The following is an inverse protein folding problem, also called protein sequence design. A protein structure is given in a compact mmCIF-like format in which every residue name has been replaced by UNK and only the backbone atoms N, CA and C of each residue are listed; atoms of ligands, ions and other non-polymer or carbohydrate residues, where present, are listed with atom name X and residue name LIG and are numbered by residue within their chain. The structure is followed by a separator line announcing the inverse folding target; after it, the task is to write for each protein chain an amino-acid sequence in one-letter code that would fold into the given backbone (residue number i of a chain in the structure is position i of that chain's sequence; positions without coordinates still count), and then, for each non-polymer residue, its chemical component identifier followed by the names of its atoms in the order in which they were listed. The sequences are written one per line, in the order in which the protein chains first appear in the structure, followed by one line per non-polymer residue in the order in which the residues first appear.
data_IF_247425952192
#
_entry.id   IF_247425952192
#
_cell.length_a   1.000
_cell.length_b   1.000
_cell.length_c   1.000
_cell.angle_alpha   90.00
_cell.angle_beta   90.00
_cell.angle_gamma   90.00
#
_symmetry.space_group_name_H-M   'P 1'
#
loop_
_entity.id
_entity.type
_entity.pdbx_description
1 polymer ?
#
# COMPACT_ATOMS: atom_id res chain seq x y z
N UNK A 1 5.93 -22.65 -21.04
CA UNK A 1 5.23 -21.65 -22.06
C UNK A 1 4.44 -21.80 -23.10
N UNK A 2 2.84 -21.20 -22.36
CA UNK A 2 1.83 -21.78 -22.95
C UNK A 2 1.85 -20.71 -24.22
N UNK A 3 1.41 -21.53 -25.34
CA UNK A 3 1.27 -21.16 -26.33
C UNK A 3 0.22 -20.71 -26.96
N UNK A 4 -0.16 -19.67 -26.84
CA UNK A 4 -0.85 -18.50 -27.18
C UNK A 4 -1.49 -18.18 -28.47
N UNK A 5 -2.74 -17.80 -28.93
CA UNK A 5 -2.53 -17.35 -30.06
C UNK A 5 -2.74 -16.10 -29.97
N UNK A 6 -1.79 -15.37 -30.73
CA UNK A 6 -1.70 -13.73 -30.80
C UNK A 6 -3.23 -12.71 -29.93
N UNK A 7 -4.33 -13.01 -31.08
CA UNK A 7 -5.90 -12.63 -30.16
C UNK A 7 -6.02 -13.47 -29.01
N UNK A 8 -6.18 -14.27 -28.91
CA UNK A 8 -6.61 -15.15 -27.12
C UNK A 8 -5.85 -14.46 -26.21
N UNK A 9 -4.54 -13.98 -26.50
CA UNK A 9 -3.16 -13.74 -25.48
C UNK A 9 -3.85 -12.16 -24.83
N UNK A 10 -3.83 -11.04 -26.08
CA UNK A 10 -4.77 -10.26 -25.82
C UNK A 10 -6.42 -9.83 -25.54
N UNK A 11 -7.15 -10.69 -25.93
CA UNK A 11 -7.95 -11.28 -25.08
C UNK A 11 -8.22 -11.38 -23.07
N UNK A 12 -7.49 -12.23 -23.11
CA UNK A 12 -7.47 -12.94 -21.78
C UNK A 12 -6.65 -11.44 -20.97
N UNK A 13 -5.41 -11.08 -21.75
CA UNK A 13 -4.96 -9.48 -20.83
C UNK A 13 -5.69 -9.08 -20.18
N UNK A 14 -6.62 -8.40 -21.75
CA UNK A 14 -7.60 -7.47 -21.63
C UNK A 14 -8.83 -7.74 -20.37
N UNK A 15 -9.24 -8.93 -20.25
CA UNK A 15 -10.01 -9.78 -19.17
C UNK A 15 -9.88 -9.39 -18.43
N UNK A 16 -8.31 -9.89 -17.76
CA UNK A 16 -7.57 -9.95 -16.93
C UNK A 16 -7.49 -8.42 -15.94
N UNK A 17 -7.18 -7.96 -16.89
CA UNK A 17 -7.08 -6.22 -16.97
C UNK A 17 -8.56 -5.41 -16.35
N UNK A 18 -9.50 -5.89 -17.47
CA UNK A 18 -10.70 -5.51 -16.37
C UNK A 18 -11.53 -5.81 -15.04
N UNK A 19 -11.20 -7.28 -14.61
CA UNK A 19 -11.34 -7.42 -13.29
C UNK A 19 -10.60 -6.88 -12.29
N UNK A 20 -9.53 -6.42 -12.69
CA UNK A 20 -8.38 -5.38 -11.73
C UNK A 20 -9.29 -4.29 -11.15
N UNK A 21 -9.83 -3.18 -12.94
CA UNK A 21 -10.52 -2.38 -12.81
C UNK A 21 -11.99 -2.74 -11.99
N UNK A 22 -12.26 -3.80 -12.01
CA UNK A 22 -13.55 -4.18 -11.23
C UNK A 22 -13.24 -4.72 -9.86
N UNK A 23 -12.08 -4.33 -9.10
CA UNK A 23 -11.93 -4.33 -7.89
C UNK A 23 -11.27 -5.77 -7.63
N UNK A 24 -10.63 -6.37 -8.22
CA UNK A 24 -9.93 -7.54 -8.31
C UNK A 24 -8.44 -6.99 -7.77
N UNK A 25 -8.06 -8.33 -6.53
CA UNK A 25 -6.64 -8.10 -6.00
C UNK A 25 -5.71 -8.00 -7.37
N UNK A 26 -4.69 -7.11 -7.20
CA UNK A 26 -3.35 -6.82 -7.57
C UNK A 26 -2.42 -8.15 -7.41
N UNK A 27 -2.47 -9.12 -6.81
CA UNK A 27 -1.54 -9.97 -6.56
C UNK A 27 -2.61 -11.28 -7.23
N UNK A 28 -3.83 -11.42 -7.31
CA UNK A 28 -4.73 -12.66 -8.08
C UNK A 28 -4.35 -12.13 -9.35
N UNK A 29 -4.61 -10.59 -9.93
CA UNK A 29 -4.38 -10.34 -11.15
C UNK A 29 -2.85 -10.72 -11.65
N UNK A 30 -2.44 -10.70 -11.04
CA UNK A 30 -0.68 -11.45 -11.56
C UNK A 30 -0.55 -12.55 -11.58
N UNK A 31 -1.47 -13.03 -10.62
CA UNK A 31 -1.42 -15.08 -10.39
C UNK A 31 -1.76 -14.88 -11.87
N UNK A 32 -3.03 -14.80 -11.66
CA UNK A 32 -3.72 -14.72 -13.39
C UNK A 32 -3.11 -14.75 -14.70
N UNK A 33 -2.12 -13.77 -14.99
CA UNK A 33 -1.29 -13.21 -15.55
C UNK A 33 -0.16 -14.50 -15.94
N UNK A 34 0.40 -14.91 -14.73
CA UNK A 34 1.55 -15.93 -15.18
C UNK A 34 1.05 -17.27 -15.19
N UNK A 35 -0.06 -18.03 -14.83
CA UNK A 35 -0.60 -18.89 -15.16
C UNK A 35 -1.62 -18.88 -16.48
N UNK A 36 -2.96 -18.26 -16.37
CA UNK A 36 -3.01 -18.25 -17.63
C UNK A 36 -2.72 -17.61 -19.01
N UNK A 37 -1.88 -16.49 -18.55
CA UNK A 37 -1.25 -16.22 -20.43
C UNK A 37 0.29 -16.77 -20.17
N UNK A 38 1.19 -17.11 -19.26
CA UNK A 38 2.72 -17.11 -19.70
C UNK A 38 2.07 -19.10 -19.30
N UNK A 39 2.06 -19.59 -18.33
CA UNK A 39 1.38 -20.73 -18.27
C UNK A 39 3.08 -21.35 -17.67
N UNK A 40 3.24 -20.73 -16.36
CA UNK A 40 4.54 -20.73 -16.00
C UNK A 40 4.46 -21.03 -14.43
N UNK A 41 5.52 -21.71 -14.07
CA UNK A 41 5.28 -21.93 -12.42
C UNK A 41 5.89 -20.54 -11.64
N UNK A 42 5.85 -20.68 -10.05
CA UNK A 42 6.15 -19.27 -9.39
C UNK A 42 7.25 -19.10 -9.29
N UNK A 43 8.49 -19.84 -9.79
CA UNK A 43 9.86 -20.13 -9.40
C UNK A 43 10.56 -19.50 -11.45
N UNK A 44 10.19 -20.12 -11.91
CA UNK A 44 10.41 -19.43 -12.88
C UNK A 44 9.80 -18.36 -13.70
N UNK A 45 8.89 -17.60 -13.01
CA UNK A 45 8.09 -15.88 -12.98
C UNK A 45 9.14 -15.15 -12.06
N UNK A 46 9.44 -15.67 -11.44
CA UNK A 46 10.47 -14.63 -10.31
C UNK A 46 11.59 -14.67 -10.97
N UNK A 47 12.27 -15.60 -11.25
CA UNK A 47 13.28 -15.41 -12.56
C UNK A 47 13.50 -14.42 -12.97
N UNK A 48 12.19 -14.16 -14.18
CA UNK A 48 11.76 -13.51 -15.38
C UNK A 48 11.85 -12.33 -14.80
N UNK A 49 10.86 -11.89 -13.54
CA UNK A 49 11.35 -10.92 -13.12
C UNK A 49 12.39 -10.09 -12.25
N UNK A 50 13.65 -11.20 -12.46
CA UNK A 50 14.55 -10.74 -11.09
C UNK A 50 14.33 -10.92 -10.03
N UNK A 51 13.45 -11.22 -9.18
CA UNK A 51 13.21 -11.32 -8.16
C UNK A 51 13.05 -12.33 -7.06
N UNK A 52 12.88 -12.40 -5.87
CA UNK A 52 12.53 -13.51 -5.04
C UNK A 52 11.57 -14.37 -5.52
N UNK A 53 11.34 -15.74 -5.18
CA UNK A 53 10.27 -16.58 -5.12
C UNK A 53 9.38 -15.52 -3.71
N UNK A 54 9.65 -15.68 -2.89
CA UNK A 54 8.74 -15.50 -1.52
C UNK A 54 8.61 -14.16 -1.72
N UNK A 55 9.20 -13.04 -2.65
CA UNK A 55 9.13 -11.87 -2.94
C UNK A 55 7.88 -11.43 -3.64
N UNK A 56 8.15 -12.43 -5.18
CA UNK A 56 6.32 -12.71 -5.80
C UNK A 56 5.77 -13.47 -4.98
N UNK A 57 5.85 -14.25 -4.23
CA UNK A 57 4.35 -14.83 -3.33
C UNK A 57 4.00 -13.46 -2.27
N UNK A 58 4.32 -12.93 -1.77
CA UNK A 58 3.92 -11.58 -0.78
C UNK A 58 3.06 -11.10 -2.09
N UNK A 59 3.71 -10.75 -3.44
CA UNK A 59 2.57 -9.94 -4.17
C UNK A 59 1.23 -10.74 -4.34
N UNK A 60 1.40 -11.65 -5.34
CA UNK A 60 0.58 -12.83 -5.81
C UNK A 60 -0.43 -13.13 -4.58
N UNK A 61 0.32 -13.42 -3.17
CA UNK A 61 -0.92 -12.92 -2.15
C UNK A 61 -1.99 -12.11 -1.33
N UNK A 62 -1.20 -10.86 -1.91
CA UNK A 62 -2.07 -9.70 -1.87
C UNK A 62 -1.36 -9.15 0.00
N UNK A 63 -0.89 -9.93 0.55
CA UNK A 63 0.12 -9.76 1.91
C UNK A 63 1.15 -8.95 1.53
N UNK A 64 2.28 -8.27 0.46
CA UNK A 64 2.91 -7.67 0.73
C UNK A 64 2.84 -6.19 0.54
N UNK A 65 3.37 -5.21 0.52
CA UNK A 65 3.65 -3.71 0.30
C UNK A 65 4.30 -3.51 -0.69
N UNK A 66 4.12 -4.30 -2.07
CA UNK A 66 5.25 -3.62 -3.14
C UNK A 66 5.31 -2.61 -3.58
N UNK A 67 6.87 -2.28 -4.03
CA UNK A 67 7.11 -0.42 -4.54
C UNK A 67 6.71 -0.95 -5.45
N UNK A 68 6.27 0.58 -6.46
CA UNK A 68 5.71 1.01 -8.09
C UNK A 68 6.68 -0.13 -8.59
N UNK A 69 7.77 0.37 -8.49
CA UNK A 69 9.20 -0.51 -9.38
C UNK A 69 9.29 -1.52 -9.22
N UNK A 70 8.02 -2.77 -8.23
CA UNK A 70 8.66 -4.28 -8.31
C UNK A 70 7.28 -4.36 -9.07
N UNK A 71 6.21 -3.48 -9.08
CA UNK A 71 5.17 -4.01 -9.91
C UNK A 71 5.07 -4.05 -11.48
N UNK A 72 6.03 -2.47 -11.57
CA UNK A 72 6.28 -2.28 -13.23
C UNK A 72 7.21 -3.34 -13.61
N UNK A 73 8.15 -4.64 -12.91
CA UNK A 73 9.25 -5.16 -13.21
C UNK A 73 8.17 -6.75 -13.36
N UNK A 74 7.05 -6.70 -12.53
CA UNK A 74 6.19 -7.91 -13.12
C UNK A 74 5.34 -7.48 -14.08
N UNK A 75 4.64 -6.35 -14.26
CA UNK A 75 4.07 -6.29 -15.27
C UNK A 75 4.62 -5.97 -16.58
N UNK A 76 5.80 -5.81 -16.74
CA UNK A 76 6.83 -5.44 -17.78
C UNK A 76 6.55 -6.96 -19.23
N UNK A 77 6.68 -8.04 -18.86
CA UNK A 77 6.68 -8.95 -19.74
C UNK A 77 5.50 -9.36 -20.48
N UNK A 78 4.38 -8.76 -19.92
CA UNK A 78 2.62 -8.86 -20.66
C UNK A 78 2.99 -7.66 -21.19
N UNK A 79 4.06 -6.46 -21.31
CA UNK A 79 3.64 -5.26 -22.66
C UNK A 79 2.66 -4.19 -21.68
N UNK A 80 2.24 -4.47 -20.05
CA UNK A 80 1.53 -3.98 -19.72
C UNK A 80 2.10 -2.76 -19.09
N UNK A 81 1.19 -1.45 -19.02
CA UNK A 81 1.93 -0.19 -17.80
C UNK A 81 0.75 0.28 -16.89
N UNK A 82 1.23 1.08 -15.44
CA UNK A 82 0.14 1.46 -14.61
C UNK A 82 0.29 2.71 -15.30
N UNK A 83 -1.15 3.21 -15.24
CA UNK A 83 -1.42 4.96 -15.31
C UNK A 83 -2.66 5.47 -14.16
N UNK A 84 -2.68 6.60 -14.09
CA UNK A 84 -3.46 7.37 -12.76
C UNK A 84 -4.98 7.14 -13.66
N UNK A 85 -5.73 6.88 -13.14
CA UNK A 85 -7.05 7.42 -13.71
C UNK A 85 -8.01 7.78 -12.63
N UNK A 86 -9.39 8.56 -13.23
CA UNK A 86 -9.95 8.81 -12.26
C UNK A 86 -10.56 7.77 -10.95
N UNK A 87 -10.48 8.14 -10.01
CA UNK A 87 -10.93 7.30 -9.30
C UNK A 87 -12.60 7.14 -8.92
N UNK A 88 -13.35 8.24 -9.61
CA UNK A 88 -14.94 7.34 -9.68
C UNK A 88 -14.86 7.72 -11.50
N UNK A 89 -15.68 6.86 -12.09
CA UNK A 89 -15.52 7.28 -13.49
C UNK A 89 -16.68 8.52 -13.95
N UNK A 90 -15.69 9.04 -14.66
CA UNK A 90 -16.12 10.25 -14.92
C UNK A 90 -17.83 10.75 -15.53
N UNK A 91 -18.25 9.60 -16.29
CA UNK A 91 -19.50 9.60 -16.41
C UNK A 91 -20.68 9.91 -15.60
N UNK A 92 -20.22 10.57 -14.35
CA UNK A 92 -21.11 10.96 -12.86
C UNK A 92 -20.90 12.53 -13.64
N UNK A 93 -21.97 12.79 -13.92
CA UNK A 93 -22.07 14.83 -14.21
C UNK A 93 -21.17 15.12 -12.93
N UNK A 94 -20.35 16.23 -13.04
CA UNK A 94 -20.19 17.23 -11.87
C UNK A 94 -21.28 17.43 -11.23
N UNK A 95 -22.14 17.26 -10.22
CA UNK A 95 -23.49 17.90 -9.31
C UNK A 95 -24.22 16.82 -8.89
N UNK A 96 -23.97 15.85 -9.55
CA UNK A 96 -25.27 14.68 -9.15
C UNK A 96 -24.84 14.01 -8.14
N UNK A 97 -25.12 14.06 -7.04
CA UNK A 97 -24.76 13.57 -5.47
C UNK A 97 -26.16 13.18 -4.84
N UNK A 98 -26.22 11.51 -5.67
CA UNK A 98 -27.88 10.90 -5.15
C UNK A 98 -27.75 10.87 -3.95
N UNK A 99 -28.60 12.30 -3.46
CA UNK A 99 -28.83 12.24 -2.34
C UNK A 99 -30.62 11.22 -1.90
N UNK A 100 -30.04 9.97 -1.55
CA UNK A 100 -30.96 8.86 -1.63
C UNK A 100 -30.65 8.22 -0.36
N UNK A 101 -30.67 8.02 0.85
CA UNK A 101 -29.91 7.30 1.40
C UNK A 101 -28.74 7.47 1.89
N UNK A 102 -28.37 7.98 3.33
CA UNK A 102 -27.42 7.82 4.27
C UNK A 102 -26.22 6.55 3.95
N UNK A 103 -25.84 6.43 3.34
CA UNK A 103 -24.62 5.90 3.61
C UNK A 103 -23.25 6.46 3.73
N UNK A 104 -23.15 6.82 4.56
CA UNK A 104 -22.05 8.07 5.34
C UNK A 104 -20.77 7.20 4.92
N UNK A 105 -20.12 7.62 3.69
CA UNK A 105 -18.56 7.33 3.38
C UNK A 105 -18.00 7.71 4.93
N UNK A 106 -17.45 5.92 5.21
CA UNK A 106 -16.30 7.22 6.44
C UNK A 106 -14.81 7.74 5.66
N UNK A 107 -15.11 8.89 6.65
CA UNK A 107 -13.97 9.15 6.46
C UNK A 107 -12.78 8.69 6.00
N UNK A 108 -12.33 8.66 4.32
CA UNK A 108 -11.05 8.42 4.64
C UNK A 108 -10.00 8.08 5.36
N UNK A 109 -9.00 7.35 5.69
CA UNK A 109 -8.55 6.91 6.95
C UNK A 109 -7.38 7.53 6.82
N UNK A 110 -6.69 8.64 5.94
CA UNK A 110 -6.26 9.84 5.86
C UNK A 110 -6.11 10.81 6.80
N UNK A 111 -7.80 11.22 6.92
CA UNK A 111 -7.63 12.56 7.19
C UNK A 111 -7.75 12.82 8.83
N UNK A 112 -7.72 11.32 9.56
CA UNK A 112 -7.92 10.51 10.90
C UNK A 112 -6.18 10.77 10.97
N UNK A 113 -5.18 10.20 9.84
CA UNK A 113 -3.77 10.28 10.13
C UNK A 113 -3.61 11.84 9.93
N UNK A 114 -4.20 12.99 9.55
CA UNK A 114 -3.61 14.15 9.50
C UNK A 114 -3.93 14.76 11.03
N UNK A 115 -5.59 14.57 11.61
CA UNK A 115 -5.93 15.05 12.60
C UNK A 115 -4.55 14.21 13.91
N UNK A 116 -3.78 13.12 13.74
CA UNK A 116 -2.78 12.75 14.31
C UNK A 116 -1.47 13.44 14.34
N UNK A 117 -1.04 13.69 13.46
CA UNK A 117 0.07 14.54 13.21
C UNK A 117 -0.05 16.15 13.44
N UNK A 118 -1.46 16.87 13.78
CA UNK A 118 -1.03 17.84 14.28
C UNK A 118 -1.13 17.75 15.76
N UNK A 119 -1.31 16.74 16.55
CA UNK A 119 -0.71 16.81 17.38
C UNK A 119 0.25 16.23 18.42
N UNK A 120 1.03 15.64 17.37
CA UNK A 120 2.89 15.42 17.39
C UNK A 120 3.13 16.26 16.93
N UNK A 121 3.25 17.17 18.05
CA UNK A 121 4.95 18.49 17.61
C UNK A 121 6.44 16.99 18.58
N UNK A 122 6.91 16.69 16.99
CA UNK A 122 8.03 15.89 17.27
C UNK A 122 9.41 16.08 18.57
N UNK A 123 9.46 15.86 19.55
CA UNK A 123 10.44 15.89 20.49
C UNK A 123 12.00 16.59 19.28
N UNK A 124 11.94 17.81 19.58
CA UNK A 124 13.49 18.47 19.03
C UNK A 124 14.23 17.33 18.99
N UNK A 125 15.28 16.94 18.04
CA UNK A 125 16.61 15.86 17.95
C UNK A 125 17.64 16.67 18.59
N UNK A 126 17.99 16.42 19.58
CA UNK A 126 18.80 16.55 20.46
C UNK A 126 18.50 16.49 22.09
N UNK A 127 18.23 15.71 22.75
CA UNK A 127 18.83 15.51 24.19
C UNK A 127 18.84 13.91 24.56
N UNK A 128 19.67 13.33 24.77
CA UNK A 128 19.72 11.87 25.23
C UNK A 128 18.44 11.53 26.25
N UNK A 129 17.52 10.38 25.81
CA UNK A 129 16.61 10.13 26.82
C UNK A 129 17.42 9.76 28.42
N UNK A 130 18.63 8.73 28.68
CA UNK A 130 18.91 8.90 29.87
C UNK A 130 19.31 9.93 30.69
N UNK A 131 19.81 11.44 29.87
CA UNK A 131 20.46 12.29 30.62
C UNK A 131 19.13 12.81 31.12
N UNK A 132 17.91 13.31 29.96
CA UNK A 132 16.49 13.54 30.91
C UNK A 132 16.22 13.29 32.43
N UNK A 133 16.04 12.29 32.49
CA UNK A 133 15.33 11.29 33.50
C UNK A 133 16.15 11.29 34.90
N UNK A 134 17.96 11.65 34.36
CA UNK A 134 18.54 11.63 35.62
C UNK A 134 18.67 13.14 36.55
N UNK A 135 18.35 13.99 35.55
CA UNK A 135 18.25 15.49 35.55
C UNK A 135 16.70 15.88 36.39
N UNK A 136 15.74 14.91 35.84
CA UNK A 136 14.67 15.16 36.74
C UNK A 136 14.66 14.40 37.66
N UNK A 137 14.79 13.22 38.03
CA UNK A 137 15.13 12.82 39.60
C UNK A 137 15.85 13.64 40.53
N UNK A 138 17.22 14.09 39.87
CA UNK A 138 17.87 14.96 40.92
C UNK A 138 16.82 16.31 41.28
N UNK A 139 16.34 17.32 40.77
CA UNK A 139 15.53 17.93 40.73
C UNK A 139 14.20 17.34 42.01
N UNK A 140 14.06 16.73 41.96
CA UNK A 140 12.94 16.00 43.00
C UNK A 140 13.37 15.60 44.46
N UNK A 141 14.68 15.56 44.23
CA UNK A 141 15.38 15.64 45.89
C UNK A 141 15.89 16.40 46.22
N UNK A 142 16.02 17.49 45.43
CA UNK A 142 15.89 18.97 46.56
C UNK A 142 14.59 19.49 46.41
N UNK A 143 13.78 19.05 46.25
CA UNK A 143 12.21 19.80 46.78
C UNK A 143 12.03 19.13 47.82
N UNK A 144 12.04 18.02 49.09
CA UNK A 144 12.18 17.24 49.84
C UNK A 144 12.69 17.87 51.27
N UNK A 145 14.03 18.12 50.93
CA UNK A 145 14.58 18.59 52.26
C UNK A 145 14.29 20.29 52.56
N UNK A 146 13.60 20.78 52.16
CA UNK A 146 13.29 22.57 52.58
C UNK A 146 11.92 22.54 53.47
N UNK A 147 11.29 21.48 53.90
CA UNK A 147 10.24 21.84 53.63
C UNK A 147 9.56 20.75 55.49
N UNK A 148 10.83 21.01 56.09
CA UNK A 148 10.16 21.02 57.19
C UNK A 148 10.75 21.72 58.61
N UNK A 149 10.40 22.68 59.00
CA UNK A 149 10.83 23.94 59.88
C UNK A 149 10.58 25.40 59.47
N UNK A 150 9.13 25.80 59.75
CA UNK A 150 8.44 25.67 61.00
C UNK A 150 7.23 26.09 61.01
#
# INVERSE_FOLDING_TARGET
MKQLDPIARATLIEEICQGLAMGAGIGETIRRLRVEVLGVDQGTFAELCKMSTRALYEIESDKGNPRLDTLLRVIRPFGLGIHFGPSKPTWLPRGTIPIAGTMTIPKPRYEALEKSKATRRAPKRGKNPKLVRAKAAAAAKQKQDSGTAE
#
